data_IF_505175471427
#
_entry.id   IF_505175471427
#
_cell.length_a   1.000
_cell.length_b   1.000
_cell.length_c   1.000
_cell.angle_alpha   90.00
_cell.angle_beta   90.00
_cell.angle_gamma   90.00
#
_symmetry.space_group_name_H-M   'P 1'
#
loop_
_entity.id
_entity.type
_entity.pdbx_description
1 polymer ?
#
# COMPACT_ATOMS: atom_id res chain seq x y z
N UNK A 1 7.80 -14.64 2.79
CA UNK A 1 7.18 -13.62 3.79
C UNK A 1 5.83 -14.88 3.84
N UNK A 2 5.60 -14.89 5.09
CA UNK A 2 4.07 -15.55 5.58
C UNK A 2 2.93 -14.70 5.98
N UNK A 3 1.65 -14.74 5.32
CA UNK A 3 0.44 -14.26 5.18
C UNK A 3 -0.09 -15.02 6.21
N UNK A 4 -0.62 -15.00 7.14
CA UNK A 4 -1.66 -16.09 7.92
C UNK A 4 -2.67 -15.54 8.34
N UNK A 5 -3.77 -15.69 8.01
CA UNK A 5 -5.06 -15.23 8.46
C UNK A 5 -6.30 -15.92 9.50
N UNK A 6 -6.67 -15.20 10.31
CA UNK A 6 -7.30 -15.88 11.55
C UNK A 6 -8.86 -14.84 10.89
N UNK A 7 -9.92 -16.10 11.20
CA UNK A 7 -11.66 -15.64 11.18
C UNK A 7 -11.78 -15.38 12.56
N UNK A 8 -12.35 -13.88 12.69
CA UNK A 8 -12.51 -13.23 14.13
C UNK A 8 -13.16 -14.06 14.65
N UNK A 9 -14.54 -14.76 13.74
CA UNK A 9 -15.81 -15.23 14.95
C UNK A 9 -15.23 -17.35 14.73
N UNK A 10 -13.94 -17.02 14.48
CA UNK A 10 -13.65 -18.59 14.86
C UNK A 10 -13.75 -19.14 16.06
N UNK A 11 -14.47 -20.62 16.43
CA UNK A 11 -14.87 -20.52 17.43
C UNK A 11 -13.78 -22.44 18.29
N UNK A 12 -12.72 -22.31 16.93
CA UNK A 12 -12.22 -23.50 17.34
C UNK A 12 -10.84 -22.87 17.30
N UNK A 13 -10.60 -21.59 18.43
CA UNK A 13 -9.62 -21.17 18.27
C UNK A 13 -8.22 -21.43 18.72
N UNK A 14 -8.24 -22.96 19.33
CA UNK A 14 -7.19 -23.86 20.04
C UNK A 14 -6.70 -24.61 18.92
N UNK A 15 -7.43 -24.73 17.86
CA UNK A 15 -7.66 -25.49 16.75
C UNK A 15 -6.23 -24.95 15.56
N UNK A 16 -6.72 -23.44 15.83
CA UNK A 16 -6.41 -22.29 14.63
C UNK A 16 -5.03 -21.74 14.87
N UNK A 17 -4.76 -22.27 16.56
CA UNK A 17 -3.36 -21.96 16.76
C UNK A 17 -2.47 -22.79 16.73
N UNK A 18 -3.00 -24.04 16.93
CA UNK A 18 -2.17 -25.36 16.28
C UNK A 18 -1.64 -25.59 15.12
N UNK A 19 -2.08 -24.78 14.26
CA UNK A 19 -2.31 -25.15 12.75
C UNK A 19 -1.08 -23.96 12.37
N UNK A 20 -1.59 -22.78 12.84
CA UNK A 20 -0.70 -21.55 12.98
C UNK A 20 1.41 -21.81 13.89
N UNK A 21 0.74 -22.84 14.31
CA UNK A 21 2.04 -23.31 15.25
C UNK A 21 3.36 -23.78 14.45
N UNK A 22 2.24 -24.83 13.79
CA UNK A 22 2.86 -25.84 12.75
C UNK A 22 3.55 -25.08 11.49
N UNK A 23 2.74 -24.00 11.25
CA UNK A 23 2.95 -23.38 10.14
C UNK A 23 4.83 -22.22 10.06
N UNK A 24 5.00 -22.23 11.81
CA UNK A 24 5.86 -21.31 12.35
C UNK A 24 6.83 -22.47 12.04
N UNK A 25 6.86 -23.21 12.90
CA UNK A 25 8.00 -24.51 13.04
C UNK A 25 8.61 -24.72 11.77
N UNK A 26 7.89 -25.04 10.75
CA UNK A 26 7.93 -25.29 9.35
C UNK A 26 8.96 -24.15 8.95
N UNK A 27 8.24 -22.74 9.01
CA UNK A 27 9.42 -21.44 8.32
C UNK A 27 10.38 -21.52 9.20
N UNK A 28 10.56 -21.48 10.64
CA UNK A 28 11.84 -21.42 11.39
C UNK A 28 12.50 -22.87 10.70
N UNK A 29 12.49 -23.78 10.54
CA UNK A 29 13.26 -24.70 9.91
C UNK A 29 13.86 -24.38 8.82
N UNK A 30 12.71 -23.86 7.72
CA UNK A 30 13.19 -23.78 6.13
C UNK A 30 13.87 -21.98 5.72
N UNK A 31 12.67 -21.49 6.60
CA UNK A 31 12.94 -19.98 6.22
C UNK A 31 12.87 -19.11 7.21
N UNK A 32 14.17 -18.84 8.11
CA UNK A 32 14.27 -18.27 9.53
C UNK A 32 13.74 -16.81 9.71
N UNK A 33 14.25 -16.15 8.36
CA UNK A 33 14.39 -14.57 8.02
C UNK A 33 13.14 -14.38 7.41
N UNK A 34 12.05 -15.13 6.98
CA UNK A 34 10.68 -14.67 6.57
C UNK A 34 10.12 -13.88 7.49
N UNK A 35 9.70 -12.87 7.00
CA UNK A 35 8.87 -11.90 7.62
C UNK A 35 7.55 -12.49 7.82
N UNK A 36 6.47 -12.29 8.81
CA UNK A 36 5.48 -12.98 9.39
C UNK A 36 4.27 -12.18 9.52
N UNK A 37 3.05 -11.87 8.66
CA UNK A 37 2.21 -11.26 8.66
C UNK A 37 0.84 -11.72 8.95
N UNK A 38 0.12 -11.37 10.34
CA UNK A 38 -1.01 -12.46 10.91
C UNK A 38 -2.16 -11.34 10.72
N UNK A 39 -3.47 -11.59 9.72
CA UNK A 39 -4.44 -10.89 9.31
C UNK A 39 -5.72 -11.27 10.08
N UNK A 40 -5.73 -10.65 11.25
CA UNK A 40 -7.27 -10.81 11.96
C UNK A 40 -8.40 -10.70 10.81
N UNK A 41 -9.15 -11.45 10.39
CA UNK A 41 -9.88 -10.96 9.21
C UNK A 41 -11.57 -10.79 9.84
N UNK A 42 -12.32 -10.45 9.06
CA UNK A 42 -14.32 -10.55 8.97
C UNK A 42 -14.40 -9.40 10.37
N UNK A 43 -13.38 -8.34 10.25
CA UNK A 43 -13.38 -7.73 11.65
C UNK A 43 -15.00 -6.50 11.22
N UNK A 44 -15.28 -6.41 10.33
CA UNK A 44 -16.93 -5.66 10.15
C UNK A 44 -17.94 -6.64 11.01
N UNK A 45 -17.92 -8.02 11.15
CA UNK A 45 -18.61 -8.91 11.98
C UNK A 45 -18.13 -8.42 14.05
N UNK A 46 -17.36 -7.77 14.26
CA UNK A 46 -17.16 -7.14 15.32
C UNK A 46 -17.73 -5.65 15.62
N UNK A 47 -19.00 -5.53 16.42
CA UNK A 47 -19.12 -4.33 16.85
C UNK A 47 -17.92 -3.25 17.13
N UNK A 48 -18.10 -1.85 16.77
CA UNK A 48 -17.20 -0.84 16.09
C UNK A 48 -16.29 -0.80 17.85
N UNK A 49 -17.24 -0.45 18.91
CA UNK A 49 -16.48 -0.23 20.06
C UNK A 49 -15.68 -1.29 20.64
N UNK A 50 -15.46 -2.76 20.28
CA UNK A 50 -15.38 -3.91 20.82
C UNK A 50 -13.88 -4.25 19.67
N UNK A 51 -13.64 -3.63 18.29
CA UNK A 51 -12.61 -3.82 17.45
C UNK A 51 -11.28 -3.63 18.49
N UNK A 52 -11.20 -2.55 18.66
CA UNK A 52 -9.78 -2.48 19.32
C UNK A 52 -9.27 -2.88 20.31
N UNK A 53 -10.58 -3.68 21.34
CA UNK A 53 -10.19 -4.62 22.47
C UNK A 53 -9.91 -5.58 22.04
N UNK A 54 -10.26 -6.55 20.88
CA UNK A 54 -10.28 -7.91 20.34
C UNK A 54 -9.20 -8.01 19.85
N UNK A 55 -8.95 -6.93 18.77
CA UNK A 55 -7.84 -6.90 17.87
C UNK A 55 -6.43 -6.92 18.99
N UNK A 56 -6.41 -6.03 20.11
CA UNK A 56 -5.15 -6.10 21.29
C UNK A 56 -4.83 -6.88 21.51
N UNK A 57 -6.05 -7.65 21.96
CA UNK A 57 -5.66 -9.18 22.85
C UNK A 57 -5.42 -9.92 22.21
N UNK A 58 -5.88 -10.79 20.20
CA UNK A 58 -5.64 -11.09 19.83
C UNK A 58 -4.14 -11.23 19.37
N UNK A 59 -3.52 -9.90 19.07
CA UNK A 59 -2.51 -9.30 18.82
C UNK A 59 -1.44 -9.60 20.00
N UNK A 60 -1.42 -9.27 21.11
CA UNK A 60 -0.62 -9.65 22.33
C UNK A 60 -0.31 -11.36 22.38
N UNK A 61 -1.22 -12.11 21.84
CA UNK A 61 -1.62 -13.67 22.22
C UNK A 61 -0.55 -14.22 20.99
N UNK A 62 -0.82 -14.07 19.92
CA UNK A 62 0.09 -13.95 18.34
C UNK A 62 1.80 -13.70 18.81
N UNK A 63 1.74 -12.24 19.48
CA UNK A 63 3.51 -11.81 19.19
C UNK A 63 3.89 -12.95 20.35
N UNK A 64 2.94 -13.42 21.54
CA UNK A 64 3.49 -14.73 22.37
C UNK A 64 3.75 -15.69 21.86
N UNK A 65 3.03 -16.33 20.95
CA UNK A 65 2.62 -17.55 20.44
C UNK A 65 3.82 -17.68 19.51
N UNK A 66 4.24 -16.72 18.65
CA UNK A 66 5.25 -16.49 17.10
C UNK A 66 6.44 -16.51 17.44
N UNK A 67 6.85 -16.39 19.34
CA UNK A 67 8.32 -16.67 19.42
C UNK A 67 9.06 -17.77 18.65
N UNK A 68 10.41 -18.09 18.58
CA UNK A 68 10.85 -17.20 18.53
C UNK A 68 11.13 -15.40 17.36
N UNK A 69 10.52 -15.82 16.30
CA UNK A 69 9.84 -15.26 15.33
C UNK A 69 8.83 -14.10 15.35
N UNK A 70 9.42 -12.75 14.85
CA UNK A 70 8.62 -11.34 15.00
C UNK A 70 7.44 -11.84 13.83
N UNK A 71 6.62 -11.30 14.44
CA UNK A 71 4.91 -11.14 13.73
C UNK A 71 4.63 -10.21 13.75
N UNK A 72 3.38 -9.48 12.71
CA UNK A 72 2.97 -7.83 12.82
C UNK A 72 1.49 -8.55 12.42
N UNK A 73 0.47 -7.27 13.46
CA UNK A 73 -0.37 -7.90 13.61
C UNK A 73 -1.33 -6.98 12.59
N UNK A 74 -2.49 -7.55 11.72
CA UNK A 74 -3.03 -6.19 11.02
C UNK A 74 -4.83 -6.46 11.33
N UNK A 75 -5.44 -5.69 12.14
CA UNK A 75 -7.04 -6.23 11.54
C UNK A 75 -7.75 -5.89 10.23
N UNK A 76 -8.16 -6.85 9.56
CA UNK A 76 -9.27 -6.63 8.35
C UNK A 76 -10.53 -6.83 8.10
N UNK A 77 -10.80 -5.74 7.26
CA UNK A 77 -12.11 -6.39 6.52
C UNK A 77 -12.15 -6.35 5.14
N UNK A 78 -12.69 -7.10 4.59
CA UNK A 78 -13.16 -7.09 2.57
C UNK A 78 -14.12 -5.38 2.57
N UNK A 79 -14.64 -5.07 3.53
CA UNK A 79 -15.91 -3.63 3.34
C UNK A 79 -15.11 -2.55 3.81
N UNK A 80 -13.94 -2.60 4.20
CA UNK A 80 -13.55 -0.98 4.50
C UNK A 80 -11.69 -0.95 4.25
N UNK A 81 -11.24 0.04 4.48
CA UNK A 81 -10.02 0.65 3.93
C UNK A 81 -8.42 -0.53 4.71
N UNK A 82 -8.96 -0.81 5.64
CA UNK A 82 -8.18 -1.61 6.27
C UNK A 82 -7.34 -2.72 5.93
N UNK A 83 -8.05 -3.32 4.97
CA UNK A 83 -7.56 -4.51 3.86
C UNK A 83 -6.21 -3.82 2.91
N UNK A 84 -6.56 -3.08 2.68
CA UNK A 84 -5.39 -1.92 1.79
C UNK A 84 -4.07 -1.67 2.80
N UNK A 85 -4.91 -0.82 3.93
CA UNK A 85 -3.51 -0.49 5.04
C UNK A 85 -2.70 -2.01 5.20
N UNK A 86 -3.57 -2.93 5.27
CA UNK A 86 -2.38 -4.05 5.52
C UNK A 86 -1.53 -5.14 4.50
N UNK A 87 -2.15 -4.84 2.92
CA UNK A 87 -1.24 -5.24 1.76
C UNK A 87 -0.61 -3.83 1.85
N UNK A 88 -0.99 -2.81 1.92
CA UNK A 88 0.28 -1.69 0.98
C UNK A 88 1.90 -1.96 1.97
N UNK A 89 0.94 -2.42 3.63
CA UNK A 89 2.37 -2.27 4.74
C UNK A 89 3.28 -3.39 3.98
N UNK A 90 2.68 -4.75 3.93
CA UNK A 90 3.12 -6.02 3.36
C UNK A 90 4.27 -5.68 2.21
N UNK A 91 3.34 -5.31 1.15
CA UNK A 91 4.08 -5.41 -0.26
C UNK A 91 5.13 -3.78 -0.49
N UNK A 92 4.98 -3.04 0.87
CA UNK A 92 6.17 -1.74 0.94
C UNK A 92 7.37 -2.82 1.66
N UNK A 93 7.08 -3.59 2.41
CA UNK A 93 8.33 -4.10 3.16
C UNK A 93 9.02 -5.25 2.17
N UNK A 94 8.31 -5.62 1.16
CA UNK A 94 8.85 -6.53 -0.38
C UNK A 94 9.82 -5.54 -0.99
N UNK A 95 9.11 -4.03 -1.40
CA UNK A 95 10.25 -3.89 -2.70
C UNK A 95 11.03 -3.15 -2.01
N UNK A 96 11.98 -3.70 -2.84
CA UNK A 96 13.96 -3.15 -3.00
C UNK A 96 13.70 -1.57 -3.02
N UNK A 97 14.42 -1.34 -2.36
CA UNK A 97 15.17 0.36 -2.41
C UNK A 97 13.62 1.14 -2.61
N UNK A 98 13.08 1.23 -1.42
CA UNK A 98 12.09 1.58 -0.80
C UNK A 98 12.41 3.14 -0.70
N UNK A 99 13.49 3.32 -0.10
CA UNK A 99 13.94 4.69 0.51
C UNK A 99 14.42 5.74 -0.18
N UNK A 100 15.01 4.89 -1.64
CA UNK A 100 15.75 5.61 -3.04
C UNK A 100 14.39 6.34 -3.57
N UNK A 101 13.64 5.43 -3.40
CA UNK A 101 12.47 5.89 -4.75
C UNK A 101 11.33 6.95 -3.54
N UNK A 102 11.56 6.56 -2.21
CA UNK A 102 10.90 7.62 -1.42
C UNK A 102 11.64 9.40 -1.28
N UNK A 103 13.15 8.95 -1.42
CA UNK A 103 14.00 10.34 -1.18
C UNK A 103 13.60 10.89 -2.70
N UNK A 104 13.89 9.96 -3.68
CA UNK A 104 13.10 11.14 -5.15
C UNK A 104 11.77 11.53 -5.58
N UNK A 105 10.81 10.81 -4.38
CA UNK A 105 9.01 11.31 -5.05
C UNK A 105 9.65 12.33 -3.72
N UNK A 106 10.14 12.38 -2.69
CA UNK A 106 10.13 13.48 -2.07
C UNK A 106 11.10 15.03 -2.50
N UNK A 107 11.96 14.88 -3.58
CA UNK A 107 12.44 15.42 -4.51
C UNK A 107 11.45 16.36 -5.08
N UNK A 108 10.70 15.18 -6.28
CA UNK A 108 9.81 15.40 -6.82
C UNK A 108 8.80 16.58 -6.74
N UNK A 109 8.39 16.19 -4.88
CA UNK A 109 7.24 16.74 -4.60
C UNK A 109 7.69 18.64 -4.18
N UNK A 110 9.04 18.27 -3.72
CA UNK A 110 9.64 19.65 -3.56
C UNK A 110 10.15 20.66 -4.69
N UNK A 111 10.52 20.27 -5.60
CA UNK A 111 10.32 20.88 -7.13
C UNK A 111 8.80 21.54 -7.60
N UNK A 112 8.00 20.74 -7.46
CA UNK A 112 6.59 21.18 -7.96
C UNK A 112 6.34 21.72 -7.17
N UNK A 113 6.44 21.95 -5.34
CA UNK A 113 5.71 22.79 -5.01
C UNK A 113 4.58 22.44 -4.13
N UNK A 114 4.10 20.63 -4.87
CA UNK A 114 2.86 19.84 -4.49
C UNK A 114 2.56 19.85 -2.25
N UNK A 115 1.79 19.94 -1.78
CA UNK A 115 1.58 19.54 -0.42
C UNK A 115 1.62 18.15 -0.47
N UNK A 116 1.25 17.21 -1.20
CA UNK A 116 1.12 15.83 -1.33
C UNK A 116 1.27 14.95 -2.69
N UNK A 117 2.17 13.97 -2.55
CA UNK A 117 2.27 13.47 -3.72
C UNK A 117 2.17 11.71 -2.98
N UNK A 118 1.80 10.67 -4.05
CA UNK A 118 1.28 9.41 -3.84
C UNK A 118 1.32 8.88 -4.81
N UNK A 119 2.68 7.87 -4.80
CA UNK A 119 2.91 6.57 -5.75
C UNK A 119 1.84 5.38 -5.43
N UNK A 120 1.74 4.89 -6.64
CA UNK A 120 0.72 3.39 -6.21
C UNK A 120 0.81 2.60 -7.41
N UNK A 121 0.90 1.55 -7.52
CA UNK A 121 0.58 0.30 -8.17
C UNK A 121 0.05 -0.09 -9.00
N UNK A 122 0.19 0.01 -9.94
CA UNK A 122 -0.82 0.28 -11.31
C UNK A 122 -2.00 -0.78 -11.14
N UNK A 123 -1.77 -2.13 -10.97
CA UNK A 123 -2.94 -3.07 -11.03
C UNK A 123 -3.67 -2.98 -9.88
N UNK A 124 -2.74 -2.88 -8.53
CA UNK A 124 -3.53 -3.23 -7.13
C UNK A 124 -3.98 -1.44 -6.67
N UNK A 125 -3.04 -0.48 -7.38
CA UNK A 125 -3.44 0.53 -6.48
C UNK A 125 -3.38 0.79 -5.36
N UNK A 126 -2.21 -0.30 -4.79
CA UNK A 126 -1.56 0.24 -2.97
C UNK A 126 -0.39 0.99 -3.44
N UNK A 127 -0.62 1.70 -2.09
CA UNK A 127 0.54 2.95 -2.10
C UNK A 127 2.09 1.86 -1.87
N UNK A 128 2.71 3.05 -2.59
CA UNK A 128 3.94 1.90 -2.45
C UNK A 128 5.41 3.12 -2.55
N UNK A 129 4.77 4.71 -2.56
CA UNK A 129 5.93 5.31 -1.86
C UNK A 129 4.94 7.13 -1.45
N UNK A 130 4.91 7.73 -0.76
CA UNK A 130 4.38 8.75 -0.75
C UNK A 130 5.28 10.17 -0.28
N UNK A 131 5.01 11.20 -0.32
CA UNK A 131 5.79 12.43 0.12
C UNK A 131 4.54 13.63 0.75
N UNK A 132 4.84 14.02 1.92
CA UNK A 132 4.12 14.80 2.10
C UNK A 132 4.84 15.85 2.59
N UNK A 133 4.35 17.32 1.97
CA UNK A 133 4.76 18.11 2.90
C UNK A 133 3.79 19.18 3.54
N UNK A 134 2.51 19.06 3.88
CA UNK A 134 1.45 18.99 4.87
C UNK A 134 1.47 18.25 5.35
N UNK A 135 0.50 18.25 6.57
CA UNK A 135 -0.02 17.63 7.47
C UNK A 135 -1.19 17.26 7.64
N UNK A 136 -1.96 16.46 7.11
CA UNK A 136 -3.32 15.86 7.19
C UNK A 136 -3.90 15.15 8.24
N UNK A 137 -5.23 15.83 8.47
CA UNK A 137 -6.03 15.14 9.69
C UNK A 137 -6.62 13.58 9.63
N UNK A 138 -6.51 13.08 8.15
CA UNK A 138 -6.82 11.70 7.98
C UNK A 138 -5.68 11.06 7.60
N UNK A 139 -5.00 10.31 8.74
CA UNK A 139 -4.25 9.28 8.45
C UNK A 139 -4.19 8.21 7.91
N UNK A 140 -5.40 7.74 7.43
CA UNK A 140 -6.07 6.21 6.85
C UNK A 140 -6.39 6.94 5.22
N UNK A 141 -6.35 8.16 4.82
CA UNK A 141 -6.80 8.69 3.59
C UNK A 141 -5.91 7.88 2.43
N UNK A 142 -5.03 7.46 2.59
CA UNK A 142 -4.10 6.94 1.42
C UNK A 142 -4.79 5.12 0.70
N UNK A 143 -5.25 4.79 1.96
CA UNK A 143 -6.12 3.06 1.88
C UNK A 143 -7.45 4.12 0.96
N UNK A 144 -8.23 4.82 1.64
CA UNK A 144 -9.32 5.37 0.98
C UNK A 144 -8.97 5.72 -0.24
N UNK A 145 -8.46 6.51 -0.38
CA UNK A 145 -8.31 6.90 -1.77
C UNK A 145 -7.61 6.06 -2.91
N UNK A 146 -6.81 4.78 -2.43
CA UNK A 146 -6.60 3.18 -3.05
C UNK A 146 -8.09 2.70 -3.44
N UNK A 147 -9.01 2.34 -2.49
CA UNK A 147 -9.96 1.63 -2.29
C UNK A 147 -10.91 2.61 -3.47
N UNK A 148 -10.90 4.06 -3.50
CA UNK A 148 -11.60 5.00 -3.93
C UNK A 148 -11.46 4.72 -5.26
N UNK A 149 -10.68 4.83 -5.59
CA UNK A 149 -9.89 4.96 -7.32
C UNK A 149 -9.91 3.76 -7.48
N UNK A 150 -9.92 2.95 -7.21
CA UNK A 150 -9.57 0.84 -7.60
C UNK A 150 -11.29 0.66 -7.96
N UNK A 151 -12.15 0.90 -6.85
CA UNK A 151 -13.47 0.71 -7.36
C UNK A 151 -14.00 1.66 -8.76
N UNK A 152 -13.57 3.12 -8.83
CA UNK A 152 -13.70 3.52 -9.74
C UNK A 152 -12.80 2.65 -11.18
N UNK A 153 -12.12 2.25 -11.22
CA UNK A 153 -10.87 1.22 -12.18
C UNK A 153 -12.14 0.16 -12.49
N UNK A 154 -12.87 -0.64 -11.52
CA UNK A 154 -13.62 -1.54 -12.05
C UNK A 154 -14.83 -1.20 -12.24
N UNK A 155 -15.38 0.00 -11.94
CA UNK A 155 -16.78 0.38 -12.78
C UNK A 155 -16.36 0.88 -13.67
N UNK A 156 -15.15 1.16 -14.31
CA UNK A 156 -14.83 1.97 -15.82
C UNK A 156 -14.43 0.48 -16.47
N UNK A 157 -14.07 -0.74 -15.62
CA UNK A 157 -14.02 -2.38 -16.54
C UNK A 157 -14.91 -2.47 -16.80
N UNK A 158 -16.11 -2.74 -16.38
CA UNK A 158 -17.40 -2.83 -16.20
C UNK A 158 -17.99 -2.63 -17.73
N UNK A 159 -17.81 -0.90 -18.14
CA UNK A 159 -18.25 -0.53 -19.58
C UNK A 159 -16.95 -0.57 -20.67
N UNK A 160 -16.38 -2.21 -20.30
CA UNK A 160 -15.10 -1.92 -21.01
C UNK A 160 -13.66 -0.71 -21.44
N UNK A 161 -14.05 0.34 -20.79
CA UNK A 161 -13.48 1.11 -20.72
C UNK A 161 -11.81 1.25 -19.90
N UNK A 162 -11.19 1.98 -20.18
CA UNK A 162 -9.65 2.14 -18.88
C UNK A 162 -9.67 3.53 -18.67
N UNK A 163 -9.91 3.04 -17.00
CA UNK A 163 -9.22 4.61 -17.15
C UNK A 163 -7.73 4.98 -16.88
N UNK A 164 -7.39 6.35 -17.42
CA UNK A 164 -6.17 6.55 -18.01
C UNK A 164 -5.62 7.49 -16.91
N UNK A 165 -6.86 9.15 -16.35
CA UNK A 165 -5.99 9.75 -15.59
C UNK A 165 -7.65 10.54 -15.10
N UNK A 166 -7.24 11.10 -14.16
CA UNK A 166 -8.64 12.13 -13.28
C UNK A 166 -8.07 13.13 -12.90
N UNK A 167 -8.47 14.52 -13.41
CA UNK A 167 -8.47 15.88 -12.64
C UNK A 167 -9.69 16.32 -11.69
N UNK A 168 -9.45 16.74 -10.30
CA UNK A 168 -10.07 17.24 -9.59
C UNK A 168 -9.87 18.73 -9.02
N UNK A 169 -10.84 19.52 -9.19
CA UNK A 169 -10.44 21.14 -8.46
C UNK A 169 -11.28 21.41 -8.08
N UNK A 170 -11.34 22.18 -6.82
CA UNK A 170 -12.63 22.68 -6.23
C UNK A 170 -11.71 23.98 -5.79
N UNK A 171 -12.38 24.94 -4.41
CA UNK A 171 -12.05 26.19 -4.11
C UNK A 171 -10.54 26.55 -3.17
N UNK A 172 -10.20 24.54 -2.86
CA UNK A 172 -9.00 24.73 -1.60
C UNK A 172 -8.44 24.15 -2.20
N UNK A 173 -8.04 23.47 -3.12
CA UNK A 173 -7.22 22.35 -3.93
C UNK A 173 -6.80 21.60 -4.85
N UNK A 174 -6.39 20.90 -6.00
CA UNK A 174 -6.32 20.65 -7.36
C UNK A 174 -5.95 19.25 -6.56
N UNK A 175 -6.16 18.47 -7.31
CA UNK A 175 -5.70 16.76 -7.73
C UNK A 175 -5.55 16.36 -8.72
N UNK A 176 -4.65 15.57 -9.20
CA UNK A 176 -4.22 15.18 -10.18
C UNK A 176 -3.77 13.70 -10.43
N UNK A 177 -4.78 12.79 -10.63
CA UNK A 177 -4.17 11.05 -10.80
C UNK A 177 -4.00 10.82 -12.14
N UNK A 178 -2.68 10.41 -12.57
CA UNK A 178 -1.62 10.17 -13.85
C UNK A 178 -0.97 8.48 -13.95
N UNK A 179 -1.27 8.09 -15.01
CA UNK A 179 -0.12 7.13 -15.54
C UNK A 179 0.78 7.51 -15.31
N UNK A 180 2.31 7.21 -14.42
CA UNK A 180 3.27 7.55 -14.01
C UNK A 180 4.06 6.86 -14.86
N UNK A 181 4.21 5.34 -14.45
CA UNK A 181 5.18 4.77 -15.33
C UNK A 181 4.65 3.47 -15.84
N UNK A 182 5.60 2.42 -16.56
CA UNK A 182 4.18 1.56 -17.32
C UNK A 182 3.43 0.55 -15.78
N UNK A 183 4.13 0.89 -15.03
CA UNK A 183 3.83 0.13 -13.54
C UNK A 183 3.52 1.06 -12.47
N UNK A 184 3.23 1.75 -12.63
CA UNK A 184 2.64 3.32 -11.63
C UNK A 184 1.48 4.19 -12.14
N UNK A 185 1.14 4.27 -10.94
CA UNK A 185 0.46 6.01 -11.12
C UNK A 185 0.41 6.81 -9.85
N UNK A 186 0.61 8.13 -10.30
CA UNK A 186 1.14 8.99 -9.23
C UNK A 186 -0.77 10.25 -9.07
N UNK A 187 -0.33 10.47 -7.81
CA UNK A 187 -0.89 11.40 -7.83
C UNK A 187 -0.70 12.96 -6.95
N UNK A 188 -0.88 13.91 -7.58
CA UNK A 188 -0.31 14.91 -6.87
C UNK A 188 -1.42 16.30 -6.35
N UNK A 189 -1.25 16.58 -5.38
CA UNK A 189 -2.18 17.29 -4.36
C UNK A 189 -1.74 18.71 -4.02
N UNK A 190 -2.08 19.89 -4.72
CA UNK A 190 -1.72 20.94 -4.68
C UNK A 190 -3.03 22.02 -4.22
N UNK A 191 -2.38 22.83 -3.32
CA UNK A 191 -3.35 24.21 -2.62
C UNK A 191 -3.30 25.92 -2.87
N UNK A 192 -1.91 25.65 -3.43
CA UNK A 192 -1.39 26.67 -4.46
C UNK A 192 -2.31 27.37 -5.08
N UNK A 193 -3.55 28.29 -5.08
CA UNK A 193 -3.76 29.01 -6.16
C UNK A 193 -2.96 29.61 -7.79
N UNK A 194 -1.59 29.94 -7.22
CA UNK A 194 -0.58 30.55 -8.23
C UNK A 194 -0.32 29.30 -9.37
N UNK A 195 -0.46 28.29 -8.97
CA UNK A 195 -0.03 27.09 -9.73
C UNK A 195 -0.83 26.38 -10.82
N UNK A 196 -0.44 26.78 -11.92
CA UNK A 196 -1.25 26.57 -12.93
C UNK A 196 -1.50 25.02 -13.18
N UNK A 197 -2.55 24.19 -13.74
CA UNK A 197 -2.47 23.07 -14.05
C UNK A 197 -1.56 22.36 -15.17
N UNK A 198 -1.26 23.56 -16.05
CA UNK A 198 -0.52 22.96 -17.52
C UNK A 198 1.04 22.90 -17.00
N UNK A 199 1.37 23.84 -15.67
CA UNK A 199 3.11 23.43 -15.36
C UNK A 199 3.04 22.52 -14.27
N UNK A 200 1.24 22.04 -13.48
CA UNK A 200 1.83 20.68 -13.08
C UNK A 200 1.86 19.60 -13.86
N UNK A 201 0.95 19.08 -14.89
CA UNK A 201 0.96 18.28 -15.99
C UNK A 201 2.19 18.61 -16.61
N UNK A 202 3.36 18.97 -17.14
CA UNK A 202 4.12 19.30 -17.73
C UNK A 202 5.47 18.80 -16.51
N UNK A 203 5.34 18.88 -15.43
CA UNK A 203 6.01 18.56 -14.34
C UNK A 203 5.83 16.81 -14.05
N UNK A 204 5.24 16.34 -14.00
CA UNK A 204 4.30 15.02 -14.14
C UNK A 204 4.75 14.55 -15.15
N UNK A 205 5.04 15.05 -16.29
CA UNK A 205 5.56 14.11 -17.86
C UNK A 205 6.82 14.31 -17.69
N UNK A 206 7.41 15.56 -17.46
CA UNK A 206 9.19 15.47 -17.42
C UNK A 206 9.56 14.34 -16.32
N UNK A 207 8.86 14.66 -14.92
CA UNK A 207 9.73 13.22 -14.03
C UNK A 207 9.19 11.95 -14.42
N UNK A 208 8.58 11.67 -15.14
CA UNK A 208 8.00 9.88 -16.27
C UNK A 208 9.76 9.72 -16.12
N UNK A 209 9.98 10.15 -17.28
CA UNK A 209 11.68 9.36 -17.78
C UNK A 209 12.42 8.97 -16.65
N UNK A 210 12.24 10.08 -15.34
CA UNK A 210 13.20 9.84 -14.32
C UNK A 210 13.30 8.58 -13.49
N UNK A 211 11.70 8.07 -13.43
CA UNK A 211 11.19 6.76 -12.67
C UNK A 211 11.05 5.97 -13.54
N UNK A 212 10.93 5.89 -14.37
CA UNK A 212 11.11 4.79 -15.43
C UNK A 212 12.21 3.99 -15.51
N UNK A 213 13.74 5.20 -15.46
CA UNK A 213 14.70 4.49 -15.17
C UNK A 213 15.27 4.01 -13.88
N UNK A 214 14.41 4.41 -12.61
CA UNK A 214 14.38 4.00 -11.42
C UNK A 214 13.82 2.55 -12.02
N UNK A 215 12.71 2.42 -12.54
CA UNK A 215 12.04 0.69 -12.13
C UNK A 215 13.00 0.60 -13.22
N UNK A 216 13.82 0.50 -14.07
CA UNK A 216 14.66 -0.31 -15.15
C UNK A 216 15.68 -0.77 -14.83
N UNK A 217 16.38 -0.37 -13.41
CA UNK A 217 16.80 -0.62 -13.02
C UNK A 217 16.86 -2.54 -12.40
N UNK A 218 15.62 -2.54 -12.32
CA UNK A 218 14.85 -3.67 -11.40
C UNK A 218 15.06 -5.07 -12.28
N UNK A 219 15.63 -5.29 -13.65
CA UNK A 219 15.57 -6.29 -14.11
C UNK A 219 16.98 -6.78 -13.70
N UNK A 220 17.11 -7.70 -13.37
CA UNK A 220 18.22 -9.36 -13.10
C UNK A 220 19.10 -8.85 -14.28
N UNK A 221 20.35 -8.85 -14.18
CA UNK A 221 21.32 -8.43 -15.25
C UNK A 221 21.22 -10.39 -15.78
N UNK A 222 20.36 -10.25 -17.37
CA UNK A 222 20.99 -11.31 -18.05
C UNK A 222 21.55 -12.26 -17.41
N UNK A 223 21.93 -13.58 -17.01
CA UNK A 223 23.18 -14.06 -17.31
C UNK A 223 23.39 -14.96 -18.98
N UNK A 224 23.96 -14.11 -19.43
CA UNK A 224 24.49 -14.19 -20.89
C UNK A 224 24.63 -16.01 -20.44
N UNK A 225 23.95 -16.61 -21.55
CA UNK A 225 24.45 -18.06 -21.76
C UNK A 225 26.05 -18.57 -21.92
N UNK A 226 26.57 -18.72 -21.14
CA UNK A 226 28.17 -19.13 -21.50
C UNK A 226 27.89 -19.82 -22.80
N UNK A 227 28.77 -19.46 -23.94
CA UNK A 227 29.32 -20.19 -24.83
C UNK A 227 29.54 -21.24 -24.81
#
# INVERSE_FOLDING_TARGET
>A
VLIYVFDVESRELEKDMHYYQSCLEAILQSSPEAKIFCLIHKMDLVQEDQRDLIFRERERDLERLSRPLECICFRTSIWDETLYEAWSSIVYKLIPNVQQLQTNLKQFADIIEADEVLLFERATFLVIARAERKEHGDVHRFEKVSNIIKQFKLSCSKIAAQFQSMQLSNGNFSAYIDVFTPNTYVMVVISDPNITPAITLLNIKNARKHFEKLEGVRQPQQLLPSQ
#
